data_IF_250971282650
#
_entry.id   IF_250971282650
#
_cell.length_a   1.000
_cell.length_b   1.000
_cell.length_c   1.000
_cell.angle_alpha   90.00
_cell.angle_beta   90.00
_cell.angle_gamma   90.00
#
_symmetry.space_group_name_H-M   'P 1'
#
loop_
_entity.id
_entity.type
_entity.pdbx_description
1 polymer ?
#
# COMPACT_ATOMS: atom_id res chain seq x y z
N UNK A 1 -24.21 28.58 -3.74
CA UNK A 1 -22.54 29.17 -4.10
C UNK A 1 -21.50 28.56 -2.48
N UNK A 2 -22.08 29.02 -1.78
CA UNK A 2 -21.03 28.10 -0.48
C UNK A 2 -21.13 26.87 -0.27
N UNK A 3 -22.42 26.03 -0.45
CA UNK A 3 -22.72 24.97 -0.42
C UNK A 3 -22.19 24.02 -1.40
N UNK A 4 -21.99 24.43 -2.47
CA UNK A 4 -20.89 24.08 -4.19
C UNK A 4 -19.15 24.09 -3.06
N UNK A 5 -19.07 25.11 -2.81
CA UNK A 5 -17.33 25.20 -2.20
C UNK A 5 -17.18 24.08 -0.99
N UNK A 6 -18.26 23.93 -0.80
CA UNK A 6 -17.79 22.68 0.77
C UNK A 6 -18.46 21.48 0.33
N UNK A 7 -18.85 21.31 -0.87
CA UNK A 7 -18.59 20.00 -1.28
C UNK A 7 -17.43 19.36 -1.97
N UNK A 8 -17.10 20.43 -3.30
CA UNK A 8 -15.60 20.39 -3.49
C UNK A 8 -14.53 20.25 -2.77
N UNK A 9 -14.19 20.83 -1.37
CA UNK A 9 -13.56 20.19 -0.05
C UNK A 9 -13.88 19.38 0.15
N UNK A 10 -15.38 18.47 0.66
CA UNK A 10 -14.98 17.30 0.70
C UNK A 10 -14.84 16.12 -0.18
N UNK A 11 -15.38 16.54 -1.21
CA UNK A 11 -14.29 15.76 -2.01
C UNK A 11 -13.04 15.55 -2.62
N UNK A 12 -12.55 16.85 -2.73
CA UNK A 12 -10.91 16.68 -2.47
C UNK A 12 -10.34 16.33 -1.06
N UNK A 13 -10.60 16.18 0.51
CA UNK A 13 -10.51 15.65 1.37
C UNK A 13 -10.90 13.48 0.84
N UNK A 14 -11.70 13.42 0.61
CA UNK A 14 -12.04 12.02 0.01
C UNK A 14 -11.28 11.08 -0.58
N UNK A 15 -10.85 11.68 -1.63
CA UNK A 15 -9.67 11.56 -2.84
C UNK A 15 -8.28 11.24 -1.98
N UNK A 16 -7.98 12.49 -1.17
CA UNK A 16 -6.88 12.38 -0.36
C UNK A 16 -6.65 11.18 0.24
N UNK A 17 -7.95 11.11 1.53
CA UNK A 17 -8.42 9.68 2.31
C UNK A 17 -7.81 8.35 1.64
N UNK A 18 -8.79 8.81 0.13
CA UNK A 18 -9.23 6.74 -0.57
C UNK A 18 -7.22 6.85 -0.91
N UNK A 19 -6.57 8.02 -1.48
CA UNK A 19 -5.33 7.53 -1.98
C UNK A 19 -3.68 7.20 -0.72
N UNK A 20 -4.68 7.92 0.74
CA UNK A 20 -3.63 7.38 1.18
C UNK A 20 -3.92 6.01 1.88
N UNK A 21 -5.30 5.66 2.28
CA UNK A 21 -5.81 4.02 2.23
C UNK A 21 -5.36 3.18 1.04
N UNK A 22 -5.00 3.64 -0.04
CA UNK A 22 -5.09 2.71 -1.24
C UNK A 22 -3.37 2.27 -0.81
N UNK A 23 -2.27 2.75 -0.33
CA UNK A 23 -0.83 2.69 -0.47
C UNK A 23 -0.62 1.04 0.65
N UNK A 24 -1.71 1.00 1.92
CA UNK A 24 -1.33 0.13 3.06
C UNK A 24 -2.25 -1.08 2.54
N UNK A 25 -3.34 -0.99 1.82
CA UNK A 25 -4.09 -2.11 1.12
C UNK A 25 -3.03 -2.65 -0.33
N UNK A 26 -2.70 -1.98 -0.86
CA UNK A 26 -1.88 -2.71 -1.96
C UNK A 26 -0.17 -3.44 -1.23
N UNK A 27 0.20 -2.73 -0.20
CA UNK A 27 1.14 -3.38 0.63
C UNK A 27 0.46 -4.75 1.19
N UNK A 28 -0.50 -4.75 1.57
CA UNK A 28 -1.35 -6.23 2.65
C UNK A 28 -1.62 -6.89 1.51
N UNK A 29 -2.13 -6.51 0.05
CA UNK A 29 -2.26 -7.47 -1.10
C UNK A 29 -1.24 -8.20 -1.43
N UNK A 30 -0.22 -7.27 -1.64
CA UNK A 30 1.21 -8.03 -1.67
C UNK A 30 1.66 -9.17 -0.99
N UNK A 31 1.51 -8.80 0.22
CA UNK A 31 1.91 -9.53 1.78
C UNK A 31 1.05 -11.12 0.90
N UNK A 32 0.00 -10.90 0.93
CA UNK A 32 -1.08 -11.92 0.51
C UNK A 32 -1.01 -12.92 -0.89
N UNK A 33 -0.21 -12.31 -1.83
CA UNK A 33 -0.02 -13.34 -2.76
C UNK A 33 1.03 -14.03 -2.68
N UNK A 34 2.08 -13.06 -1.87
CA UNK A 34 3.83 -13.88 -1.89
C UNK A 34 3.39 -15.00 -0.85
N UNK A 35 2.35 -14.93 -0.09
CA UNK A 35 1.89 -16.26 1.08
C UNK A 35 0.93 -17.29 0.13
N UNK A 36 0.26 -17.05 -0.51
CA UNK A 36 -0.43 -17.83 -1.54
C UNK A 36 0.91 -18.52 -2.98
N UNK A 37 1.84 -17.62 -3.14
CA UNK A 37 2.57 -18.16 -4.60
C UNK A 37 3.82 -18.78 -3.19
N UNK A 38 4.35 -18.78 -2.41
CA UNK A 38 5.13 -19.72 -1.46
C UNK A 38 4.15 -21.11 -0.93
N UNK A 39 3.01 -20.89 -1.18
CA UNK A 39 1.94 -22.24 -0.62
C UNK A 39 1.90 -22.64 -1.77
N UNK A 40 1.76 -22.29 -2.91
CA UNK A 40 1.22 -23.43 -4.43
C UNK A 40 2.58 -23.86 -4.77
N UNK A 41 3.96 -23.29 -4.00
CA UNK A 41 5.34 -23.69 -4.58
C UNK A 41 5.96 -24.95 -2.96
N UNK A 42 5.15 -25.20 -2.23
CA UNK A 42 5.53 -26.13 -1.26
C UNK A 42 5.81 -25.93 -0.13
N UNK A 43 6.95 -24.46 -0.21
CA UNK A 43 7.14 -23.38 0.62
C UNK A 43 6.23 -23.07 2.00
N UNK A 44 7.10 -22.63 3.07
CA UNK A 44 6.55 -21.57 4.09
C UNK A 44 6.99 -20.53 3.69
N UNK A 45 5.65 -19.41 3.37
CA UNK A 45 6.19 -18.23 2.48
C UNK A 45 6.13 -17.06 3.51
N UNK A 46 6.43 -16.22 3.60
CA UNK A 46 7.22 -14.81 4.66
C UNK A 46 6.00 -14.49 5.25
N UNK A 47 6.02 -13.79 6.25
CA UNK A 47 4.89 -13.18 7.01
C UNK A 47 4.26 -11.86 6.52
N UNK A 48 2.94 -11.88 6.33
CA UNK A 48 2.16 -10.98 5.62
C UNK A 48 2.84 -9.39 5.73
N UNK A 49 3.38 -9.72 6.87
CA UNK A 49 3.61 -7.78 7.08
C UNK A 49 5.01 -7.79 6.42
N UNK A 50 5.77 -8.62 5.85
CA UNK A 50 6.87 -8.59 5.38
C UNK A 50 7.32 -7.42 4.11
N UNK A 51 5.89 -7.31 3.55
CA UNK A 51 6.41 -5.96 2.23
C UNK A 51 6.43 -4.39 3.22
N UNK A 52 5.95 -4.28 4.80
CA UNK A 52 6.36 -2.86 4.76
C UNK A 52 7.68 -2.75 5.08
N UNK A 53 8.21 -3.58 5.66
CA UNK A 53 9.90 -4.10 6.31
C UNK A 53 10.58 -3.79 4.87
N UNK A 54 10.43 -4.48 3.33
CA UNK A 54 11.12 -4.18 2.47
C UNK A 54 10.83 -2.74 1.68
N UNK A 55 9.47 -2.01 1.69
CA UNK A 55 9.69 -0.66 1.37
C UNK A 55 10.53 -0.23 2.36
N UNK A 56 10.81 0.26 3.78
CA UNK A 56 12.01 0.77 4.37
C UNK A 56 12.97 0.47 3.69
N UNK A 57 13.27 -1.04 3.34
CA UNK A 57 14.72 -1.26 3.28
C UNK A 57 15.06 -0.83 1.96
N UNK A 58 14.26 -0.62 0.76
CA UNK A 58 14.39 -0.23 -0.35
C UNK A 58 15.16 1.48 -0.35
N UNK A 59 14.01 1.85 0.40
CA UNK A 59 14.25 3.78 1.03
C UNK A 59 15.50 3.73 1.25
N UNK A 60 16.03 2.89 2.48
CA UNK A 60 17.50 3.30 2.32
C UNK A 60 18.81 2.74 1.97
N UNK A 61 18.42 2.24 0.95
CA UNK A 61 19.80 1.69 -0.11
C UNK A 61 19.81 2.75 -0.84
N UNK A 62 21.16 3.09 -1.78
CA UNK A 62 22.34 3.74 -2.17
C UNK A 62 21.66 3.97 -3.85
N UNK A 63 20.97 4.35 -4.10
CA UNK A 63 20.74 4.43 -5.65
C UNK A 63 21.84 4.14 -6.81
N UNK A 64 22.63 2.93 -7.19
CA UNK A 64 23.68 2.97 -8.30
C UNK A 64 23.07 3.12 -9.36
N UNK A 65 23.52 4.30 -10.73
CA UNK A 65 23.57 4.63 -11.99
C UNK A 65 24.48 4.10 -12.56
#
# INVERSE_FOLDING_TARGET
MLTNVVEILWYIAATFLIALFAIPFGLLTKGIDRKLAAHMQWRIGPPVWQPFWDVKKLFQKESIV
#
